data_IF_494364906669
#
_entry.id   IF_494364906669
#
_cell.length_a   1.000
_cell.length_b   1.000
_cell.length_c   1.000
_cell.angle_alpha   90.00
_cell.angle_beta   90.00
_cell.angle_gamma   90.00
#
_symmetry.space_group_name_H-M   'P 1'
#
loop_
_entity.id
_entity.type
_entity.pdbx_description
1 polymer ?
#
# COMPACT_ATOMS: atom_id res chain seq x y z
N UNK A 1 -1.35 6.72 23.02
CA UNK A 1 -0.32 6.23 22.97
C UNK A 1 -0.15 4.74 22.70
N UNK A 2 0.31 3.65 21.72
CA UNK A 2 0.46 2.29 22.04
C UNK A 2 2.05 2.55 21.63
N UNK A 3 2.90 1.46 22.40
CA UNK A 3 3.90 1.18 21.97
C UNK A 3 4.14 -0.26 20.97
N UNK A 4 5.60 -0.41 20.04
CA UNK A 4 5.85 -1.54 18.88
C UNK A 4 5.19 -2.71 19.57
N UNK A 5 4.81 -3.64 21.01
CA UNK A 5 4.43 -4.38 20.91
C UNK A 5 2.73 -4.27 21.08
N UNK A 6 2.21 -2.92 20.89
CA UNK A 6 1.14 -2.97 20.59
C UNK A 6 -0.27 -2.66 21.92
N UNK A 7 1.03 -2.48 22.83
CA UNK A 7 0.07 -2.41 24.37
C UNK A 7 -0.15 -0.55 24.34
N UNK A 8 -1.23 -0.20 24.88
CA UNK A 8 -1.61 0.77 25.54
C UNK A 8 -1.07 2.02 26.37
N UNK A 9 -0.04 2.79 26.33
CA UNK A 9 1.19 3.01 27.42
C UNK A 9 0.26 4.69 27.89
N UNK A 10 -0.40 4.21 27.02
CA UNK A 10 -1.06 6.20 27.53
C UNK A 10 -2.70 6.98 26.93
N UNK A 11 -3.70 7.11 27.46
CA UNK A 11 -4.38 7.79 25.95
C UNK A 11 -5.60 7.41 27.07
N UNK A 12 -6.53 7.78 27.21
CA UNK A 12 -8.46 7.78 28.02
C UNK A 12 -9.55 6.46 26.76
N UNK A 13 -8.95 6.65 25.39
CA UNK A 13 -9.52 5.92 24.67
C UNK A 13 -9.01 4.70 24.01
N UNK A 14 -9.24 3.64 23.46
CA UNK A 14 -9.29 2.34 23.30
C UNK A 14 -8.31 2.76 21.77
N UNK A 15 -7.34 2.35 22.00
CA UNK A 15 -6.84 2.49 19.59
C UNK A 15 -7.30 1.36 19.20
N UNK A 16 -7.26 1.52 17.95
CA UNK A 16 -8.01 1.25 16.11
C UNK A 16 -8.05 -0.11 16.48
N UNK A 17 -9.09 -1.04 16.21
CA UNK A 17 -9.00 -2.61 16.08
C UNK A 17 -7.44 -3.03 15.17
N UNK A 18 -7.17 -2.07 14.76
CA UNK A 18 -6.01 -2.38 13.02
C UNK A 18 -4.88 -2.21 13.59
N UNK A 19 -4.82 -2.10 15.42
CA UNK A 19 -3.61 -1.51 15.90
C UNK A 19 -2.00 -2.61 15.80
N UNK A 20 -2.62 -3.57 15.48
CA UNK A 20 -1.81 -4.98 15.63
C UNK A 20 -1.40 -4.70 14.16
N UNK A 21 -2.26 -4.99 13.07
CA UNK A 21 -1.52 -4.43 11.40
C UNK A 21 -0.38 -3.61 11.67
N UNK A 22 -0.44 -2.47 12.07
CA UNK A 22 0.24 -1.19 11.91
C UNK A 22 1.33 -1.51 12.58
N UNK A 23 0.95 -1.99 13.65
CA UNK A 23 2.73 -2.32 14.88
C UNK A 23 3.35 -3.85 13.66
N UNK A 24 2.84 -4.69 13.27
CA UNK A 24 3.70 -5.85 12.36
C UNK A 24 4.20 -4.62 11.55
N UNK A 25 3.58 -3.82 10.56
CA UNK A 25 4.30 -2.81 9.35
C UNK A 25 5.38 -2.30 9.89
N UNK A 26 5.35 -1.30 11.13
CA UNK A 26 6.29 -0.43 11.45
C UNK A 26 7.53 -1.51 12.07
N UNK A 27 7.34 -2.95 12.60
CA UNK A 27 8.71 -3.61 13.17
C UNK A 27 9.13 -4.08 11.65
N UNK A 28 8.30 -4.44 10.66
CA UNK A 28 8.97 -5.13 9.68
C UNK A 28 9.59 -4.37 8.53
N UNK A 29 8.89 -2.87 8.20
CA UNK A 29 9.10 -1.66 7.48
C UNK A 29 9.86 -0.46 8.00
N UNK A 30 11.51 -0.88 8.66
CA UNK A 30 11.96 0.68 9.69
C UNK A 30 12.35 1.36 9.24
N UNK A 31 11.59 1.95 8.04
CA UNK A 31 11.86 3.59 7.19
C UNK A 31 10.35 4.28 7.31
N UNK A 32 9.34 3.55 7.62
CA UNK A 32 8.62 3.91 7.36
C UNK A 32 7.95 5.10 8.94
N UNK A 33 7.45 6.26 9.42
CA UNK A 33 6.97 6.92 9.68
C UNK A 33 5.45 6.86 10.18
N UNK A 34 4.50 6.62 9.16
CA UNK A 34 3.13 6.71 8.82
C UNK A 34 2.69 5.45 8.10
N UNK A 35 1.43 5.15 8.59
CA UNK A 35 0.38 4.16 8.33
C UNK A 35 -1.00 4.71 8.06
N UNK A 36 -1.65 4.48 7.14
CA UNK A 36 -3.00 4.79 6.66
C UNK A 36 -3.39 3.51 5.97
N UNK A 37 -5.32 3.42 7.01
CA UNK A 37 -5.58 2.03 6.36
C UNK A 37 -7.06 2.84 6.16
N UNK A 38 -7.90 2.38 4.81
CA UNK A 38 -8.91 3.26 4.73
C UNK A 38 -9.67 1.92 3.64
N UNK A 39 -10.87 2.61 3.52
CA UNK A 39 -11.71 1.68 2.72
C UNK A 39 -12.18 3.03 1.44
N UNK A 40 -11.55 3.52 1.03
CA UNK A 40 -11.53 4.44 -0.23
C UNK A 40 -12.11 3.67 -1.47
N UNK A 41 -13.21 4.02 -2.05
CA UNK A 41 -13.92 3.88 -2.84
C UNK A 41 -13.37 2.44 -4.19
N UNK A 42 -12.07 3.20 -4.77
CA UNK A 42 -11.80 2.80 -5.79
C UNK A 42 -10.55 1.38 -5.94
N UNK A 43 -10.15 2.12 -5.17
CA UNK A 43 -8.61 0.71 -3.77
C UNK A 43 -9.26 -0.20 -3.30
N UNK A 44 -10.60 -0.06 -2.68
CA UNK A 44 -11.23 -0.97 -1.93
C UNK A 44 -12.41 -1.62 -2.89
N UNK A 45 -12.20 -1.13 -4.32
CA UNK A 45 -12.97 -1.91 -5.21
C UNK A 45 -12.56 -2.63 -5.93
N UNK A 46 -11.33 -3.06 -6.54
CA UNK A 46 -10.21 -3.51 -6.65
C UNK A 46 -9.28 -4.50 -5.23
N UNK A 47 -9.12 -4.09 -4.66
CA UNK A 47 -9.06 -5.04 -3.33
C UNK A 47 -10.41 -6.30 -3.53
N UNK A 48 -11.46 -5.40 -3.60
CA UNK A 48 -12.50 -7.00 -3.58
C UNK A 48 -12.65 -7.61 -4.82
N UNK A 49 -12.08 -6.77 -6.16
CA UNK A 49 -11.63 -8.10 -6.84
C UNK A 49 -10.46 -8.84 -7.21
N UNK A 50 -9.82 -8.71 -6.10
CA UNK A 50 -8.61 -9.43 -5.49
C UNK A 50 -7.44 -8.97 -7.04
N UNK A 51 -7.17 -8.24 -7.52
CA UNK A 51 -6.11 -8.27 -8.40
C UNK A 51 -5.25 -6.35 -7.69
N UNK A 52 -4.35 -6.82 -8.50
CA UNK A 52 -3.28 -5.57 -8.44
C UNK A 52 -3.72 -4.33 -9.61
N UNK A 53 -3.12 -3.16 -9.11
CA UNK A 53 -3.44 -2.02 -9.88
C UNK A 53 -2.22 -2.09 -10.77
N UNK A 54 -1.96 -2.27 -12.36
CA UNK A 54 -1.14 -1.96 -13.24
C UNK A 54 -0.66 -0.46 -13.29
N UNK A 55 0.33 -0.26 -13.76
CA UNK A 55 1.40 0.95 -13.79
C UNK A 55 0.94 1.11 -14.63
N UNK A 56 -0.54 2.01 -15.23
CA UNK A 56 -1.13 2.61 -16.64
C UNK A 56 -0.40 4.19 -17.19
N UNK A 57 0.42 5.22 -16.06
CA UNK A 57 0.53 6.18 -16.59
C UNK A 57 1.77 6.86 -15.46
N UNK A 58 1.89 7.66 -15.47
CA UNK A 58 2.92 8.28 -15.39
C UNK A 58 2.26 8.81 -13.60
N UNK A 59 1.16 9.07 -13.24
CA UNK A 59 1.14 9.95 -12.00
C UNK A 59 1.08 8.36 -11.18
N UNK A 60 0.74 7.28 -11.94
CA UNK A 60 1.24 5.97 -10.86
C UNK A 60 2.82 6.10 -10.49
N UNK A 61 3.96 6.30 -11.40
CA UNK A 61 4.96 5.90 -11.91
C UNK A 61 5.76 6.97 -10.81
N UNK A 62 5.14 8.13 -10.93
CA UNK A 62 5.86 8.81 -9.56
C UNK A 62 6.06 8.83 -8.26
N UNK A 63 5.27 7.64 -7.71
CA UNK A 63 4.84 7.49 -6.52
C UNK A 63 4.67 6.07 -6.05
N UNK A 64 4.67 5.04 -7.16
CA UNK A 64 3.91 3.70 -6.75
C UNK A 64 5.01 2.92 -7.95
N UNK A 65 6.08 2.38 -7.39
CA UNK A 65 6.79 1.88 -8.21
C UNK A 65 6.41 0.52 -9.06
N UNK A 66 5.92 0.35 -10.33
CA UNK A 66 5.60 -1.06 -10.98
C UNK A 66 3.51 -1.00 -10.53
N UNK A 67 3.43 -2.43 -10.35
CA UNK A 67 2.11 -2.80 -9.89
C UNK A 67 1.78 -2.76 -8.32
N UNK A 68 0.55 -2.17 -8.37
CA UNK A 68 0.25 -1.90 -6.60
C UNK A 68 -0.09 -3.40 -5.94
N UNK A 69 0.60 -4.30 -5.14
CA UNK A 69 0.26 -5.50 -4.99
C UNK A 69 -0.88 -5.81 -4.37
N UNK A 70 -1.69 -7.17 -4.75
CA UNK A 70 -2.78 -7.25 -4.16
C UNK A 70 -3.26 -8.60 -3.26
N UNK A 71 -2.61 -9.12 -2.37
CA UNK A 71 -2.46 -9.87 -1.16
C UNK A 71 -3.61 -10.78 -1.05
N UNK A 72 -3.56 -12.34 -0.97
CA UNK A 72 -4.81 -13.30 -0.83
C UNK A 72 -5.84 -12.70 0.51
N UNK A 73 -6.66 -13.68 0.51
CA UNK A 73 -7.69 -13.54 1.52
C UNK A 73 -6.45 -14.43 2.78
N UNK A 74 -6.50 -14.32 4.28
CA UNK A 74 -6.29 -14.76 5.08
C UNK A 74 -7.11 -16.53 5.16
N UNK A 75 -6.26 -17.31 5.51
CA UNK A 75 -6.63 -18.32 5.90
C UNK A 75 -7.55 -18.44 6.95
N UNK A 76 -8.57 -19.52 7.14
CA UNK A 76 -9.16 -19.93 8.57
C UNK A 76 -8.64 -19.48 9.54
N UNK A 77 -7.51 -20.43 10.29
CA UNK A 77 -6.42 -20.85 10.43
C UNK A 77 -6.02 -19.18 11.04
N UNK A 78 -5.37 -18.48 10.20
CA UNK A 78 -4.91 -17.35 10.37
C UNK A 78 -5.67 -16.37 10.50
N UNK A 79 -6.99 -16.00 10.01
CA UNK A 79 -8.83 -15.51 10.84
C UNK A 79 -8.58 -15.64 12.43
N UNK A 80 -8.85 -17.12 12.76
CA UNK A 80 -8.99 -17.47 14.03
C UNK A 80 -8.02 -17.22 14.92
N UNK A 81 -6.58 -17.32 14.14
CA UNK A 81 -5.53 -16.60 15.52
C UNK A 81 -5.66 -15.48 15.69
N UNK A 82 -5.43 -14.58 14.82
CA UNK A 82 -5.15 -13.34 14.80
C UNK A 82 -5.57 -12.53 13.80
N UNK A 83 -6.63 -11.90 13.42
CA UNK A 83 -6.74 -11.37 12.26
C UNK A 83 -6.27 -10.39 11.26
N UNK A 84 -6.05 -9.29 12.39
CA UNK A 84 -5.08 -7.98 12.41
C UNK A 84 -3.49 -8.06 12.71
N UNK A 85 -3.62 -8.78 13.20
CA UNK A 85 -1.84 -9.29 13.64
C UNK A 85 -1.52 -10.01 11.88
N UNK A 86 -1.88 -10.91 11.77
CA UNK A 86 -1.71 -12.25 10.40
C UNK A 86 -2.34 -11.23 8.78
N UNK A 87 -3.13 -10.12 9.30
CA UNK A 87 -3.40 -9.61 7.75
C UNK A 87 -1.65 -8.27 7.41
N UNK A 88 -0.89 -8.03 8.57
CA UNK A 88 -0.04 -7.31 8.95
C UNK A 88 1.31 -8.24 8.10
N UNK A 89 1.06 -9.70 9.13
CA UNK A 89 2.25 -10.34 8.70
C UNK A 89 2.21 -11.25 7.18
N UNK A 90 0.72 -11.52 6.18
CA UNK A 90 0.69 -11.47 5.35
C UNK A 90 1.19 -10.40 4.28
N UNK A 91 0.56 -9.14 4.30
CA UNK A 91 1.48 -7.86 3.77
C UNK A 91 2.72 -8.23 3.64
N UNK A 92 3.80 -8.15 4.68
CA UNK A 92 5.25 -7.94 4.83
C UNK A 92 5.65 -9.97 4.33
N UNK A 93 5.03 -10.68 4.64
CA UNK A 93 5.61 -11.86 3.95
C UNK A 93 5.32 -11.77 2.10
N UNK A 94 4.55 -11.00 1.88
CA UNK A 94 4.24 -11.24 0.71
C UNK A 94 5.07 -9.92 -0.66
N UNK A 95 5.40 -9.37 0.02
CA UNK A 95 6.11 -7.95 0.25
C UNK A 95 8.15 -9.05 -0.07
N UNK A 96 8.08 -9.62 0.95
CA UNK A 96 9.57 -10.60 0.78
C UNK A 96 9.53 -11.38 -0.03
N UNK A 97 8.75 -12.66 -0.19
CA UNK A 97 8.58 -13.30 -1.03
C UNK A 97 9.04 -12.80 -2.91
N UNK A 98 7.72 -11.65 -3.12
CA UNK A 98 7.96 -10.88 -4.38
C UNK A 98 9.29 -9.93 -4.72
N UNK A 99 9.63 -10.01 -3.47
CA UNK A 99 11.26 -8.92 -3.17
C UNK A 99 10.79 -7.48 -3.10
N UNK A 100 9.44 -6.98 -2.98
CA UNK A 100 9.12 -5.75 -3.38
C UNK A 100 9.62 -4.94 -2.65
N UNK A 101 10.17 -4.07 -2.63
CA UNK A 101 10.98 -2.54 -2.24
C UNK A 101 9.79 -2.04 -1.61
N UNK A 102 9.38 -2.03 -0.17
CA UNK A 102 8.83 -1.30 0.24
C UNK A 102 8.26 0.55 0.57
N UNK A 103 9.85 0.68 -0.05
CA UNK A 103 10.00 2.77 -0.05
C UNK A 103 9.78 2.74 -1.31
N UNK A 104 9.40 1.93 -2.28
CA UNK A 104 9.59 2.00 -3.55
C UNK A 104 7.82 1.96 -4.16
N UNK A 105 7.08 1.02 -3.02
CA UNK A 105 5.97 0.18 -3.25
C UNK A 105 5.20 0.43 -1.66
N UNK A 106 5.12 2.27 -1.79
CA UNK A 106 4.56 2.41 -0.33
C UNK A 106 2.93 2.02 -0.45
N UNK A 107 2.16 1.23 -0.27
CA UNK A 107 0.65 0.75 -0.95
C UNK A 107 0.69 -0.82 -1.41
N UNK A 108 -0.47 -1.23 -0.50
CA UNK A 108 -0.93 -2.43 -0.69
C UNK A 108 -2.42 -2.79 -0.69
N UNK A 109 -3.04 -3.33 -1.34
CA UNK A 109 -4.29 -4.07 -1.30
C UNK A 109 -4.37 -5.31 -0.65
N UNK A 110 -5.70 -5.30 0.49
CA UNK A 110 -5.79 -6.71 0.85
C UNK A 110 -7.02 -7.41 0.18
N UNK A 111 -6.95 -8.32 -0.24
CA UNK A 111 -7.96 -8.81 -1.60
C UNK A 111 -9.91 -8.90 0.01
N UNK A 112 -10.67 -8.53 -1.00
CA UNK A 112 -12.07 -8.58 0.17
C UNK A 112 -12.38 -7.44 1.28
N UNK A 113 -10.94 -6.48 1.56
CA UNK A 113 -10.35 -5.54 2.87
C UNK A 113 -10.32 -4.25 1.90
N UNK A 114 -9.40 -3.79 2.35
CA UNK A 114 -9.57 -2.46 1.46
C UNK A 114 -7.55 -2.11 1.23
N UNK A 115 -7.51 -0.75 1.02
CA UNK A 115 -6.04 -0.66 0.95
C UNK A 115 -4.89 -0.27 2.52
N UNK A 116 -3.74 -0.43 2.25
CA UNK A 116 -2.80 0.16 3.64
C UNK A 116 -2.07 0.70 2.92
N UNK A 117 -1.75 2.00 3.15
CA UNK A 117 -0.45 2.85 2.63
C UNK A 117 0.72 3.34 3.68
N UNK A 118 2.00 3.57 3.64
CA UNK A 118 2.05 3.90 4.44
C UNK A 118 3.27 5.42 3.46
N UNK A 119 4.40 5.80 4.57
CA UNK A 119 5.46 6.76 4.06
C UNK A 119 6.47 7.17 5.05
N UNK A 120 7.35 8.17 5.22
CA UNK A 120 8.19 8.21 5.96
C UNK A 120 7.54 9.27 7.24
N UNK A 121 6.23 9.52 7.12
CA UNK A 121 5.43 10.19 8.07
C UNK A 121 4.07 9.45 7.84
N UNK A 122 3.47 10.73 8.85
CA UNK A 122 1.77 10.57 8.88
C UNK A 122 1.55 11.22 7.65
N UNK A 123 2.01 12.53 7.11
CA UNK A 123 1.75 13.63 6.36
C UNK A 123 1.61 12.60 4.85
N UNK A 124 3.22 11.76 4.61
CA UNK A 124 3.34 11.42 3.29
C UNK A 124 2.22 9.80 3.13
N UNK A 125 1.95 9.35 4.34
CA UNK A 125 1.19 8.12 4.64
C UNK A 125 0.39 8.47 3.81
N UNK A 126 -1.01 9.79 4.27
CA UNK A 126 -1.89 10.24 3.84
C UNK A 126 -1.95 10.62 2.17
N UNK A 127 -0.65 11.11 1.44
CA UNK A 127 -0.46 11.14 0.29
C UNK A 127 -0.60 10.32 -0.22
N UNK A 128 -0.04 9.36 0.05
CA UNK A 128 0.23 7.79 -0.41
C UNK A 128 -0.85 7.29 -0.82
N UNK A 129 -1.97 7.45 0.35
CA UNK A 129 -3.30 6.97 0.16
C UNK A 129 -4.26 7.96 -0.95
N UNK A 130 -3.80 9.07 -0.79
CA UNK A 130 -4.88 9.89 -1.72
C UNK A 130 -4.03 9.41 -3.33
N UNK A 131 -3.19 9.51 -3.48
CA UNK A 131 -2.52 9.03 -4.73
C UNK A 131 -3.24 7.57 -5.30
N UNK A 132 -3.05 6.68 -4.56
CA UNK A 132 -3.41 5.13 -4.78
C UNK A 132 -4.83 5.63 -5.24
N UNK A 133 -5.87 6.06 -4.38
CA UNK A 133 -7.33 6.24 -5.10
C UNK A 133 -7.22 6.45 -6.10
N UNK A 134 -6.69 7.71 -6.76
CA UNK A 134 -6.70 8.27 -7.34
C UNK A 134 -6.08 7.57 -9.31
N UNK A 135 -4.89 6.61 -8.54
CA UNK A 135 -4.63 5.59 -9.82
C UNK A 135 -5.54 4.68 -9.87
N UNK A 136 -6.17 4.09 -8.82
CA UNK A 136 -7.38 2.68 -8.74
C UNK A 136 -8.75 3.57 -9.33
N UNK A 137 -8.58 4.50 -9.78
CA UNK A 137 -9.75 4.94 -10.92
C UNK A 137 -9.39 5.29 -11.77
N UNK A 138 -8.37 5.80 -12.22
CA UNK A 138 -7.34 6.04 -13.28
C UNK A 138 -7.25 4.81 -14.29
N UNK A 139 -7.05 3.54 -13.13
CA UNK A 139 -6.48 2.21 -13.61
C UNK A 139 -8.26 1.89 -14.64
N UNK A 140 -9.39 1.78 -13.57
CA UNK A 140 -10.17 1.10 -13.94
C UNK A 140 -11.02 1.95 -14.90
N UNK A 141 -11.10 2.60 -15.91
CA UNK A 141 -11.66 3.87 -16.56
C UNK A 141 -10.63 3.84 -17.56
N UNK A 142 -9.22 3.43 -17.36
CA UNK A 142 -8.14 3.38 -18.03
C UNK A 142 -8.81 1.81 -19.21
N UNK A 143 -8.93 0.58 -18.36
CA UNK A 143 -9.43 -0.95 -18.69
C UNK A 143 -10.74 -0.71 -19.07
N UNK A 144 -11.82 0.20 -18.30
CA UNK A 144 -13.06 0.70 -19.25
C UNK A 144 -13.15 1.23 -21.12
N UNK A 145 -12.39 1.95 -20.97
CA UNK A 145 -12.12 2.47 -22.34
C UNK A 145 -11.50 1.83 -23.33
N UNK A 146 -10.08 1.15 -22.47
CA UNK A 146 -9.71 0.08 -23.75
C UNK A 146 -9.23 -1.15 -22.45
N UNK A 147 -10.06 -2.42 -23.26
CA UNK A 147 -10.14 -3.79 -22.19
C UNK A 147 -8.56 -4.22 -22.44
N UNK A 148 -7.76 -4.04 -23.75
CA UNK A 148 -6.94 -4.51 -24.08
C UNK A 148 -5.47 -3.86 -23.59
N UNK A 149 -5.60 -2.63 -22.97
CA UNK A 149 -4.55 -1.64 -22.74
C UNK A 149 -3.17 -2.58 -22.17
N UNK A 150 -2.16 -2.33 -22.18
CA UNK A 150 -1.38 -2.44 -21.53
C UNK A 150 -0.08 -2.19 -20.16
N UNK A 151 0.41 -2.03 -19.44
CA UNK A 151 0.93 -1.37 -18.46
C UNK A 151 2.00 -0.44 -19.45
N UNK A 152 2.33 0.79 -18.82
CA UNK A 152 3.30 1.44 -19.22
C UNK A 152 4.89 1.20 -19.54
N UNK A 153 5.08 1.50 -20.12
CA UNK A 153 6.56 0.71 -20.80
C UNK A 153 7.73 0.79 -19.42
N UNK A 154 8.28 -0.01 -19.05
CA UNK A 154 9.19 0.31 -17.86
C UNK A 154 9.98 1.26 -18.11
N UNK A 155 10.53 1.68 -19.19
CA UNK A 155 11.85 3.06 -19.58
C UNK A 155 10.87 4.20 -18.91
N UNK A 156 9.37 4.14 -19.04
CA UNK A 156 8.87 5.31 -18.89
C UNK A 156 8.48 5.68 -17.06
N UNK A 157 8.15 4.40 -16.58
CA UNK A 157 8.44 3.73 -15.02
C UNK A 157 9.10 4.41 -14.06
N UNK A 158 10.62 3.72 -14.56
CA UNK A 158 12.08 3.78 -14.22
C UNK A 158 12.29 5.70 -14.11
N UNK A 159 11.94 6.39 -15.37
CA UNK A 159 12.20 7.76 -15.84
C UNK A 159 11.60 8.84 -14.56
N UNK A 160 10.00 8.12 -14.34
CA UNK A 160 9.13 9.05 -13.05
C UNK A 160 9.54 8.62 -11.72
N UNK A 161 9.85 7.28 -11.35
CA UNK A 161 9.87 7.09 -10.24
C UNK A 161 11.61 7.64 -10.51
N UNK A 162 12.26 7.69 -10.88
CA UNK A 162 13.83 7.86 -10.19
C UNK A 162 13.95 9.72 -10.17
N UNK A 163 12.95 10.24 -11.12
CA UNK A 163 13.74 11.63 -11.34
C UNK A 163 13.30 11.64 -9.45
N UNK A 164 12.21 11.46 -8.79
CA UNK A 164 12.02 12.17 -7.47
C UNK A 164 12.63 11.05 -6.55
N UNK A 165 12.55 10.26 -6.54
CA UNK A 165 13.14 9.02 -5.20
C UNK A 165 14.58 8.16 -5.73
N UNK A 166 15.66 8.92 -6.80
CA UNK A 166 16.73 8.36 -6.86
C UNK A 166 17.86 9.35 -6.53
N UNK A 167 19.13 8.68 -6.26
CA UNK A 167 20.36 9.79 -5.60
C UNK A 167 21.12 10.79 -6.59
N UNK A 168 19.95 10.94 -7.69
CA UNK A 168 20.28 12.26 -8.45
C UNK A 168 19.23 12.76 -8.59
N UNK A 169 18.00 12.31 -7.90
CA UNK A 169 16.50 12.97 -7.87
C UNK A 169 16.45 14.72 -8.43
N UNK A 170 15.83 15.38 -9.25
CA UNK A 170 16.01 16.47 -9.24
C UNK A 170 14.46 17.31 -10.08
N UNK A 171 13.88 16.89 -9.07
CA UNK A 171 11.92 17.11 -8.83
C UNK A 171 11.67 17.06 -7.92
N UNK A 172 11.33 17.85 -7.14
CA UNK A 172 9.94 17.91 -5.74
C UNK A 172 10.13 19.23 -5.58
N UNK A 173 8.53 19.57 -5.50
CA UNK A 173 8.37 20.43 -4.33
C UNK A 173 8.01 20.12 -3.13
#
# INVERSE_FOLDING_TARGET
>A
MVDLDGKKVEGDYNPSSDTATHVVLYNHFPKIGGVVHTHSSWAASWAQAGRGIPCYGTTHADYLYGEVPCVRNLTKEEIDEAYERNTGVLIVDDFAERKLDYEAMPAVLCKNHGPFTWGKDAGEAVHNAVVLEEVAKMAARCEMINPQNQPAPQELQDKHYYRKHGANAYYGQ
#
